data_IF_113072094532
#
_entry.id   IF_113072094532
#
_cell.length_a   1.000
_cell.length_b   1.000
_cell.length_c   1.000
_cell.angle_alpha   90.00
_cell.angle_beta   90.00
_cell.angle_gamma   90.00
#
_symmetry.space_group_name_H-M   'P 1'
#
loop_
_entity.id
_entity.type
_entity.pdbx_description
1 polymer ?
#
# COMPACT_ATOMS: atom_id res chain seq x y z
N UNK A 1 -15.05 30.07 -68.70
CA UNK A 1 -14.93 29.52 -67.38
C UNK A 1 -14.65 28.41 -66.14
N UNK A 2 -13.32 28.37 -66.22
CA UNK A 2 -12.69 26.85 -65.71
C UNK A 2 -12.51 27.32 -64.65
N UNK A 3 -12.73 27.70 -63.25
CA UNK A 3 -12.65 27.79 -62.51
C UNK A 3 -12.26 26.91 -61.36
N UNK A 4 -11.07 26.85 -60.88
CA UNK A 4 -9.84 25.90 -60.43
C UNK A 4 -10.78 25.78 -58.57
N UNK A 5 -11.26 24.94 -57.57
CA UNK A 5 -11.36 24.70 -56.29
C UNK A 5 -10.21 24.24 -55.98
N UNK A 6 -9.16 24.72 -55.81
CA UNK A 6 -7.66 24.23 -55.06
C UNK A 6 -8.30 24.56 -53.62
N UNK A 7 -9.24 24.67 -52.59
CA UNK A 7 -9.46 24.55 -50.94
C UNK A 7 -8.68 24.21 -50.63
N UNK A 8 -7.44 25.27 -50.12
CA UNK A 8 -6.27 24.72 -49.10
C UNK A 8 -6.12 23.46 -48.64
N UNK A 9 -4.99 22.52 -48.22
CA UNK A 9 -4.56 21.63 -47.14
C UNK A 9 -4.72 21.96 -45.47
N UNK A 10 -6.52 22.02 -45.47
CA UNK A 10 -7.21 22.30 -43.96
C UNK A 10 -6.92 20.68 -44.18
N UNK A 11 -5.83 20.30 -43.18
CA UNK A 11 -5.61 19.14 -42.42
C UNK A 11 -6.02 19.01 -41.73
N UNK A 12 -7.10 18.18 -41.80
CA UNK A 12 -8.49 17.83 -40.66
C UNK A 12 -7.58 17.72 -39.37
N UNK A 13 -7.66 18.43 -38.63
CA UNK A 13 -7.01 18.53 -37.30
C UNK A 13 -7.77 18.13 -36.27
N UNK A 14 -7.15 16.86 -35.49
CA UNK A 14 -8.29 16.02 -34.74
C UNK A 14 -8.54 17.02 -33.66
N UNK A 15 -10.02 17.21 -32.79
CA UNK A 15 -10.02 17.81 -31.67
C UNK A 15 -9.43 17.27 -30.89
N UNK A 16 -9.28 18.79 -29.48
CA UNK A 16 -7.80 17.96 -28.63
C UNK A 16 -8.44 16.78 -27.29
N UNK A 17 -9.98 16.65 -27.45
CA UNK A 17 -10.66 15.50 -26.81
C UNK A 17 -10.38 14.75 -27.45
N UNK A 18 -9.86 14.04 -28.92
CA UNK A 18 -9.49 13.22 -29.64
C UNK A 18 -8.47 12.95 -29.83
N UNK A 19 -6.99 13.80 -29.11
CA UNK A 19 -5.80 13.36 -29.39
C UNK A 19 -5.02 13.70 -27.85
N UNK A 20 -5.58 14.15 -27.08
CA UNK A 20 -5.40 13.99 -25.83
C UNK A 20 -6.37 13.44 -24.89
N UNK A 21 -5.66 12.52 -23.98
CA UNK A 21 -6.47 12.01 -22.85
C UNK A 21 -6.50 12.93 -21.81
N UNK A 22 -7.91 12.77 -21.16
CA UNK A 22 -8.22 13.62 -19.62
C UNK A 22 -7.05 13.01 -19.01
N UNK A 23 -6.51 14.30 -17.98
CA UNK A 23 -5.22 14.60 -17.41
C UNK A 23 -5.35 13.03 -16.30
N UNK A 24 -6.77 12.65 -15.70
CA UNK A 24 -7.17 11.94 -14.76
C UNK A 24 -6.34 10.19 -15.60
N UNK A 25 -6.66 10.02 -16.56
CA UNK A 25 -6.60 9.05 -17.30
C UNK A 25 -4.49 8.96 -18.50
N UNK A 26 -4.35 10.12 -18.02
CA UNK A 26 -2.76 10.41 -18.43
C UNK A 26 -1.72 9.13 -18.46
N UNK A 27 -2.00 8.33 -17.90
CA UNK A 27 -1.32 7.19 -17.22
C UNK A 27 -1.88 5.55 -17.83
N UNK A 28 -2.75 5.72 -18.03
CA UNK A 28 -3.72 4.45 -18.56
C UNK A 28 -2.91 3.87 -19.78
N UNK A 29 -2.49 2.48 -19.01
CA UNK A 29 -2.15 1.54 -20.10
C UNK A 29 -0.48 1.36 -20.05
N UNK A 30 0.48 2.38 -19.27
CA UNK A 30 1.78 1.64 -19.34
C UNK A 30 2.35 1.67 -17.78
N UNK A 31 1.03 0.90 -17.21
CA UNK A 31 1.18 -0.20 -15.77
C UNK A 31 0.69 -1.38 -15.75
N UNK A 32 1.05 -2.00 -14.62
CA UNK A 32 0.04 -3.17 -14.32
C UNK A 32 -1.43 -3.18 -14.26
N UNK A 33 -2.18 -3.84 -14.76
CA UNK A 33 -3.76 -4.01 -15.05
C UNK A 33 -4.09 -4.74 -14.01
N UNK A 34 -3.73 -3.78 -12.79
CA UNK A 34 -5.04 -3.75 -11.37
C UNK A 34 -5.66 -3.18 -11.15
N UNK A 35 -6.67 -3.33 -10.69
CA UNK A 35 -7.76 -2.62 -9.58
C UNK A 35 -6.96 -2.02 -9.05
N UNK A 36 -6.88 -0.68 -8.36
CA UNK A 36 -6.26 0.43 -7.39
C UNK A 36 -6.58 -0.04 -6.24
N UNK A 37 -6.24 -0.64 -5.22
CA UNK A 37 -6.36 -0.90 -4.15
C UNK A 37 -6.76 0.23 -2.93
N UNK A 38 -6.27 1.52 -3.43
CA UNK A 38 -6.69 2.82 -2.70
C UNK A 38 -7.01 3.45 -3.61
N UNK A 39 -8.33 4.03 -2.54
CA UNK A 39 -8.80 5.24 -3.59
C UNK A 39 -7.82 6.83 -3.92
N UNK A 40 -7.74 7.20 -5.12
CA UNK A 40 -6.65 7.88 -5.53
C UNK A 40 -7.32 9.71 -4.64
N UNK A 41 -6.45 10.38 -4.20
CA UNK A 41 -7.12 11.59 -3.70
C UNK A 41 -7.33 12.55 -4.63
N UNK A 42 -6.90 12.23 -5.97
CA UNK A 42 -7.00 13.36 -7.19
C UNK A 42 -8.55 12.31 -8.13
N UNK A 43 -9.20 11.84 -7.73
CA UNK A 43 -10.69 11.03 -8.25
C UNK A 43 -11.41 12.55 -7.98
N UNK A 44 -11.40 13.68 -9.22
CA UNK A 44 -12.45 14.41 -9.00
C UNK A 44 -14.40 13.67 -8.57
N UNK A 45 -14.52 14.79 -7.62
CA UNK A 45 -16.08 14.68 -7.73
C UNK A 45 -17.12 14.02 -8.81
N UNK A 46 -17.44 12.64 -8.30
CA UNK A 46 -18.28 12.02 -9.68
C UNK A 46 -19.91 12.25 -9.26
N UNK A 47 -20.17 12.92 -8.10
CA UNK A 47 -21.69 13.31 -8.07
C UNK A 47 -22.32 14.47 -8.60
N UNK A 48 -21.60 14.54 -9.96
CA UNK A 48 -22.01 16.24 -10.52
C UNK A 48 -23.28 15.83 -11.69
N UNK A 49 -23.20 14.94 -11.94
CA UNK A 49 -24.33 14.00 -12.51
C UNK A 49 -25.43 13.53 -11.77
N UNK A 50 -25.20 13.66 -10.55
CA UNK A 50 -26.70 13.43 -9.79
C UNK A 50 -27.14 14.31 -8.40
N UNK A 51 -26.03 15.53 -8.47
CA UNK A 51 -26.69 16.61 -7.90
C UNK A 51 -27.59 17.90 -7.94
N UNK A 52 -28.49 18.38 -7.17
CA UNK A 52 -29.75 19.35 -7.73
C UNK A 52 -28.40 21.23 -7.66
N UNK A 53 -29.22 21.87 -8.34
CA UNK A 53 -28.37 23.21 -8.12
C UNK A 53 -28.06 23.65 -6.61
N UNK A 54 -29.04 23.27 -5.85
CA UNK A 54 -28.86 23.48 -4.88
C UNK A 54 -27.99 22.67 -3.89
N UNK A 55 -27.81 21.40 -4.23
CA UNK A 55 -26.89 20.56 -3.44
C UNK A 55 -25.56 20.89 -4.22
N UNK A 56 -24.89 21.72 -5.15
CA UNK A 56 -24.09 22.15 -6.13
C UNK A 56 -23.47 23.20 -4.87
N UNK A 57 -24.18 23.98 -4.66
CA UNK A 57 -24.32 25.39 -3.82
C UNK A 57 -23.25 25.23 -2.41
N UNK A 58 -24.13 23.62 -1.76
CA UNK A 58 -23.77 23.35 -0.06
C UNK A 58 -22.67 22.68 -0.59
N UNK A 59 -22.45 21.83 -1.32
CA UNK A 59 -20.97 20.96 -1.69
C UNK A 59 -19.58 22.01 -1.42
N UNK A 60 -19.68 23.25 -2.77
CA UNK A 60 -18.77 23.97 -2.72
C UNK A 60 -18.84 24.88 -1.70
N UNK A 61 -19.42 25.36 -0.81
CA UNK A 61 -19.06 25.96 0.57
C UNK A 61 -18.31 24.87 1.31
N UNK A 62 -18.56 23.13 1.80
CA UNK A 62 -18.05 22.58 2.25
C UNK A 62 -16.83 22.13 1.36
N UNK A 63 -16.80 22.44 0.87
CA UNK A 63 -15.26 22.32 0.49
C UNK A 63 -14.33 23.38 0.31
N UNK A 64 -15.10 24.61 0.32
CA UNK A 64 -14.29 25.47 0.76
C UNK A 64 -13.81 25.63 2.35
N UNK A 65 -14.33 25.15 2.77
CA UNK A 65 -14.32 25.02 4.80
C UNK A 65 -12.97 23.88 4.99
N UNK A 66 -13.38 22.93 4.04
CA UNK A 66 -12.17 21.25 3.75
C UNK A 66 -10.77 21.72 3.95
N UNK A 67 -10.73 22.57 2.71
CA UNK A 67 -9.71 23.03 1.98
C UNK A 67 -8.92 24.02 3.04
N UNK A 68 -9.62 24.81 3.67
CA UNK A 68 -8.75 25.47 4.98
C UNK A 68 -8.32 24.83 6.23
N UNK A 69 -9.16 23.49 6.78
CA UNK A 69 -8.65 22.69 7.46
C UNK A 69 -7.22 21.95 7.21
N UNK A 70 -7.53 21.21 5.85
CA UNK A 70 -6.61 20.16 5.39
C UNK A 70 -5.14 20.66 5.72
N UNK A 71 -4.57 21.70 5.47
CA UNK A 71 -3.50 22.57 5.43
C UNK A 71 -2.79 22.63 7.09
N UNK A 72 -3.41 22.01 7.87
CA UNK A 72 -2.74 22.18 8.89
C UNK A 72 -2.88 20.89 9.95
N UNK A 73 -3.56 19.48 8.70
CA UNK A 73 -3.25 18.30 9.24
C UNK A 73 -1.76 17.59 8.98
N UNK A 74 -1.02 18.34 8.23
CA UNK A 74 0.44 17.56 7.78
C UNK A 74 1.40 17.92 8.83
N UNK A 75 1.13 18.59 10.07
CA UNK A 75 1.79 18.83 11.48
C UNK A 75 1.43 17.36 11.78
N UNK A 76 2.46 16.73 12.20
CA UNK A 76 2.84 15.91 13.16
C UNK A 76 1.69 15.80 14.21
N UNK A 77 0.95 15.08 14.34
CA UNK A 77 -0.01 14.78 16.19
C UNK A 77 0.70 15.21 16.93
N UNK A 78 1.48 16.61 17.20
CA UNK A 78 2.26 16.77 18.05
C UNK A 78 1.79 15.82 19.79
N UNK A 79 2.33 14.85 19.79
CA UNK A 79 2.34 14.09 20.69
C UNK A 79 2.53 14.80 22.11
N UNK A 80 1.62 15.29 23.12
CA UNK A 80 1.76 15.60 24.34
C UNK A 80 2.31 15.63 25.01
N UNK A 81 3.26 16.15 25.97
CA UNK A 81 4.67 15.66 26.63
C UNK A 81 4.69 14.47 27.64
N UNK A 82 3.24 14.43 27.74
CA UNK A 82 2.49 13.53 28.76
C UNK A 82 2.66 12.26 27.71
N UNK A 83 2.41 11.89 26.44
CA UNK A 83 2.49 10.44 25.77
C UNK A 83 4.59 10.19 25.41
N UNK A 84 5.13 11.41 25.42
CA UNK A 84 6.21 11.08 25.16
C UNK A 84 6.66 10.36 26.58
N UNK A 85 6.32 10.74 27.40
CA UNK A 85 7.05 10.18 28.85
C UNK A 85 6.25 8.53 29.04
N UNK A 86 5.17 8.45 28.51
CA UNK A 86 4.49 7.30 28.67
C UNK A 86 4.92 6.24 27.79
N UNK A 87 5.43 6.49 26.53
CA UNK A 87 5.59 5.57 25.65
C UNK A 87 6.99 5.37 25.93
N UNK A 88 7.93 6.28 27.00
CA UNK A 88 9.74 5.94 27.21
C UNK A 88 9.54 4.85 28.76
N UNK A 89 8.18 4.99 29.35
CA UNK A 89 8.14 4.12 30.88
C UNK A 89 7.99 2.87 30.09
N UNK A 90 7.20 2.49 28.98
CA UNK A 90 6.35 1.12 28.07
C UNK A 90 7.85 0.79 27.79
N UNK A 91 8.18 1.55 26.93
CA UNK A 91 9.71 0.96 25.97
C UNK A 91 10.60 0.45 27.40
N UNK A 92 11.30 1.17 28.33
CA UNK A 92 12.18 0.91 29.22
C UNK A 92 11.87 -0.43 30.23
N UNK A 93 10.16 -0.43 30.74
CA UNK A 93 9.99 -1.78 30.80
C UNK A 93 9.70 -3.26 29.67
N UNK A 94 9.93 -2.85 28.30
CA UNK A 94 9.40 -3.54 27.60
C UNK A 94 10.48 -4.08 27.25
N UNK A 95 12.01 -3.74 27.32
CA UNK A 95 13.31 -3.94 26.56
C UNK A 95 13.38 -4.90 27.88
N UNK A 96 13.47 -4.28 29.17
CA UNK A 96 13.53 -5.23 30.35
C UNK A 96 13.06 -6.58 31.03
N UNK A 97 11.81 -6.50 30.64
CA UNK A 97 11.26 -7.66 31.04
C UNK A 97 10.60 -8.28 29.95
N UNK A 98 10.45 -8.03 28.75
CA UNK A 98 10.14 -8.66 27.77
C UNK A 98 10.91 -8.80 26.26
N UNK A 99 11.16 -10.02 25.72
CA UNK A 99 12.06 -10.59 24.17
C UNK A 99 11.55 -9.53 23.82
N UNK A 100 12.32 -9.25 22.79
CA UNK A 100 11.93 -8.31 21.72
C UNK A 100 11.04 -8.89 20.70
N UNK A 101 9.71 -7.90 19.81
CA UNK A 101 9.04 -8.04 19.46
C UNK A 101 9.19 -9.00 18.26
N UNK A 102 8.34 -9.62 17.65
CA UNK A 102 8.41 -10.37 16.86
C UNK A 102 8.84 -9.91 15.50
N UNK A 103 7.81 -8.21 15.13
CA UNK A 103 8.23 -7.02 14.00
C UNK A 103 9.77 -6.69 14.08
N UNK A 104 10.31 -6.68 15.63
CA UNK A 104 11.87 -6.59 15.28
C UNK A 104 13.18 -7.31 15.06
N UNK A 105 12.33 -8.74 15.33
CA UNK A 105 13.62 -10.24 15.27
C UNK A 105 13.22 -10.16 13.51
N UNK A 106 11.78 -10.12 13.04
CA UNK A 106 11.89 -9.83 11.15
C UNK A 106 12.90 -8.99 11.05
N UNK A 107 12.82 -7.78 11.16
CA UNK A 107 13.69 -6.60 10.81
C UNK A 107 15.04 -7.04 10.86
N UNK A 108 15.42 -7.15 12.06
CA UNK A 108 16.83 -7.73 12.17
C UNK A 108 17.55 -8.70 11.63
N UNK A 109 16.73 -9.80 11.52
CA UNK A 109 17.19 -11.27 10.59
C UNK A 109 17.43 -10.48 8.80
N UNK A 110 16.41 -9.41 8.75
CA UNK A 110 16.03 -9.31 7.21
C UNK A 110 17.70 -8.39 7.18
N UNK A 111 17.71 -7.40 7.75
CA UNK A 111 19.20 -6.56 7.79
C UNK A 111 20.52 -7.38 8.44
N UNK A 112 20.34 -8.75 8.95
CA UNK A 112 21.89 -9.47 9.17
C UNK A 112 21.88 -10.54 7.50
N UNK A 113 20.78 -10.99 7.53
CA UNK A 113 20.48 -11.31 5.68
C UNK A 113 21.68 -10.45 4.83
N UNK A 114 21.30 -8.91 5.03
CA UNK A 114 21.65 -8.17 3.74
C UNK A 114 22.92 -8.04 3.72
N UNK A 115 23.38 -8.01 5.51
CA UNK A 115 24.79 -7.41 5.75
C UNK A 115 25.68 -8.35 5.15
N UNK A 116 25.17 -9.84 5.63
CA UNK A 116 26.00 -11.03 5.41
C UNK A 116 26.07 -11.61 3.43
N UNK A 117 24.77 -10.86 2.90
CA UNK A 117 25.45 -11.18 1.38
C UNK A 117 25.76 -10.28 1.06
N UNK A 118 26.22 -8.57 1.46
CA UNK A 118 27.22 -7.85 1.36
C UNK A 118 28.80 -7.97 1.45
N UNK A 119 28.81 -9.40 2.51
CA UNK A 119 30.23 -9.62 2.96
C UNK A 119 30.70 -10.59 2.24
N UNK A 120 30.01 -10.83 0.96
CA UNK A 120 30.27 -12.38 0.02
C UNK A 120 30.95 -11.41 -1.56
N UNK A 121 31.86 -12.00 -2.02
CA UNK A 121 32.23 -11.17 -3.12
C UNK A 121 30.86 -11.46 -4.38
N UNK A 122 30.50 -10.32 -4.96
CA UNK A 122 29.23 -10.30 -5.81
C UNK A 122 29.85 -10.76 -7.24
N UNK A 123 30.20 -12.11 -7.25
CA UNK A 123 30.17 -12.52 -8.59
C UNK A 123 29.14 -12.66 -9.15
N UNK A 124 29.09 -12.51 -10.81
CA UNK A 124 28.01 -12.83 -11.74
C UNK A 124 27.61 -14.07 -12.04
N UNK A 125 26.57 -14.79 -10.80
CA UNK A 125 26.25 -15.99 -11.04
C UNK A 125 25.39 -16.53 -11.99
N UNK A 126 25.39 -17.59 -12.95
CA UNK A 126 24.17 -17.73 -13.28
C UNK A 126 22.60 -18.03 -12.80
N UNK A 127 21.63 -17.80 -13.31
CA UNK A 127 20.48 -18.04 -13.23
C UNK A 127 20.17 -19.77 -12.84
N UNK A 128 19.82 -19.68 -11.35
CA UNK A 128 19.37 -21.07 -10.81
C UNK A 128 18.12 -21.28 -9.94
N UNK A 129 17.26 -22.20 -10.85
CA UNK A 129 15.93 -21.91 -10.46
C UNK A 129 15.33 -22.44 -9.13
N UNK A 130 16.02 -22.94 -8.30
CA UNK A 130 16.02 -23.30 -7.12
C UNK A 130 16.44 -22.26 -6.41
N UNK A 131 17.26 -21.51 -6.36
CA UNK A 131 17.36 -20.67 -5.42
C UNK A 131 17.29 -18.96 -5.71
N UNK A 132 17.02 -18.64 -7.40
CA UNK A 132 16.87 -17.33 -7.34
C UNK A 132 15.08 -17.54 -7.82
N UNK A 133 14.44 -18.66 -8.14
CA UNK A 133 13.15 -18.70 -8.16
C UNK A 133 12.43 -19.21 -6.75
N UNK A 134 11.52 -18.29 -6.11
CA UNK A 134 10.47 -18.45 -4.87
C UNK A 134 9.79 -19.43 -5.48
N UNK A 135 10.01 -20.57 -5.74
CA UNK A 135 9.02 -21.63 -5.66
C UNK A 135 8.87 -22.01 -4.28
N UNK A 136 7.66 -21.61 -3.69
CA UNK A 136 7.63 -22.04 -2.21
C UNK A 136 7.74 -23.86 -2.27
N UNK A 137 8.44 -24.57 -2.22
CA UNK A 137 8.91 -25.92 -2.15
C UNK A 137 9.09 -26.02 -0.83
N UNK A 138 8.52 -26.13 -0.08
CA UNK A 138 8.72 -26.44 1.92
C UNK A 138 9.08 -27.83 1.17
N UNK A 139 10.71 -27.41 2.16
CA UNK A 139 11.22 -28.16 2.42
C UNK A 139 10.57 -29.49 3.27
N UNK A 140 10.78 -31.24 2.91
CA UNK A 140 9.86 -32.18 3.39
C UNK A 140 10.22 -32.01 4.74
N UNK A 141 10.61 -32.02 5.60
CA UNK A 141 11.06 -31.88 6.94
C UNK A 141 9.83 -30.62 7.23
N UNK A 142 10.38 -29.17 6.84
CA UNK A 142 9.40 -28.32 7.53
C UNK A 142 7.50 -28.84 7.12
N UNK A 143 7.53 -28.95 5.72
CA UNK A 143 6.08 -29.68 5.44
C UNK A 143 5.69 -30.56 6.31
N UNK A 144 6.40 -31.74 6.79
CA UNK A 144 5.82 -32.78 8.34
C UNK A 144 6.06 -32.20 9.36
N UNK A 145 6.71 -31.22 9.65
CA UNK A 145 6.44 -30.64 11.13
C UNK A 145 5.56 -29.57 10.96
N UNK A 146 5.02 -28.73 9.66
CA UNK A 146 3.58 -28.27 9.67
C UNK A 146 2.52 -28.72 10.27
N UNK A 147 2.77 -30.03 9.24
CA UNK A 147 1.67 -31.12 9.27
C UNK A 147 1.27 -31.90 10.97
N UNK A 148 2.27 -31.92 11.57
CA UNK A 148 2.50 -32.62 13.00
C UNK A 148 2.25 -31.15 14.10
N UNK A 149 2.18 -29.81 13.90
CA UNK A 149 1.90 -28.54 14.34
C UNK A 149 0.23 -28.49 14.48
N UNK A 150 -0.52 -28.89 13.33
CA UNK A 150 -1.79 -28.43 12.44
C UNK A 150 -2.39 -29.71 13.21
N UNK A 151 -2.10 -31.04 13.58
CA UNK A 151 -2.24 -31.97 14.59
C UNK A 151 -2.65 -31.29 15.71
N UNK A 152 -2.24 -30.97 16.38
CA UNK A 152 -2.00 -30.49 17.64
C UNK A 152 -2.92 -29.22 17.76
N UNK A 153 -3.38 -28.58 16.69
CA UNK A 153 -4.14 -27.55 17.05
C UNK A 153 -5.62 -27.77 17.75
N UNK A 154 -5.70 -29.28 17.46
CA UNK A 154 -7.25 -29.32 17.52
C UNK A 154 -7.53 -29.68 19.33
N UNK A 155 -6.11 -29.98 20.00
CA UNK A 155 -5.84 -30.40 21.53
C UNK A 155 -5.93 -29.21 22.04
N UNK A 156 -5.20 -28.29 21.27
CA UNK A 156 -4.96 -27.04 21.69
C UNK A 156 -6.11 -25.77 22.39
N UNK A 157 -7.42 -26.11 21.53
CA UNK A 157 -8.82 -25.88 22.44
C UNK A 157 -9.57 -26.69 22.88
N UNK A 158 -8.91 -27.68 23.31
CA UNK A 158 -9.85 -28.64 24.16
C UNK A 158 -10.28 -28.30 25.53
N UNK A 159 -11.70 -28.06 25.97
CA UNK A 159 -11.51 -27.56 27.11
C UNK A 159 -11.07 -28.21 28.27
N UNK A 160 -10.29 -27.41 28.91
CA UNK A 160 -9.76 -27.85 30.20
C UNK A 160 -10.73 -28.75 31.15
N UNK A 161 -10.47 -29.64 31.37
CA UNK A 161 -11.64 -29.82 32.73
C UNK A 161 -11.40 -29.51 33.85
N UNK A 162 -10.58 -28.65 34.01
CA UNK A 162 -10.44 -27.68 35.34
C UNK A 162 -9.49 -26.74 35.03
N UNK A 163 -10.28 -25.01 34.90
CA UNK A 163 -10.03 -23.50 34.93
C UNK A 163 -10.53 -23.15 34.49
N UNK A 164 -12.07 -22.90 35.27
CA UNK A 164 -12.86 -21.82 34.85
C UNK A 164 -12.19 -20.33 35.70
N UNK A 165 -11.30 -19.17 34.44
CA UNK A 165 -10.83 -18.26 35.24
C UNK A 165 -12.15 -17.48 35.44
N UNK A 166 -12.81 -17.18 36.81
CA UNK A 166 -12.97 -16.17 37.22
C UNK A 166 -11.98 -14.78 37.09
#
# INVERSE_FOLDING_TARGET
MKEKLTSADNVITRELWMTELPPELKSFGFGPRTFKRRADEKSGDRSVWTDTPADRERKAKEREEAKKSASKVDEETVLSGRDKRLAEQVTSYNESRRSESLMDIHHKKLKSKAAEEKNKPQERRPFDRDQDLKVHRFDEAQKKALIRKSRDLNTKFEHSKGNMFL
#
